data_IF_110851017133
#
_entry.id   IF_110851017133
#
_cell.length_a   1.000
_cell.length_b   1.000
_cell.length_c   1.000
_cell.angle_alpha   90.00
_cell.angle_beta   90.00
_cell.angle_gamma   90.00
#
_symmetry.space_group_name_H-M   'P 1'
#
loop_
_entity.id
_entity.type
_entity.pdbx_description
1 polymer ?
#
# COMPACT_ATOMS: atom_id res chain seq x y z
N UNK A 1 -14.01 -7.02 -20.88
CA UNK A 1 -13.65 -5.77 -19.81
C UNK A 1 -12.28 -6.71 -19.02
N UNK A 2 -10.96 -6.81 -19.38
CA UNK A 2 -10.47 -7.14 -19.06
C UNK A 2 -9.68 -6.98 -17.59
N UNK A 3 -9.79 -7.67 -16.24
CA UNK A 3 -9.38 -7.29 -15.11
C UNK A 3 -8.11 -8.03 -14.90
N UNK A 4 -6.98 -6.84 -14.99
CA UNK A 4 -5.98 -6.86 -14.24
C UNK A 4 -5.79 -7.24 -12.78
N UNK A 5 -5.72 -8.76 -12.59
CA UNK A 5 -5.13 -9.17 -10.90
C UNK A 5 -3.93 -9.04 -11.10
N UNK A 6 -2.92 -8.15 -10.39
CA UNK A 6 -2.02 -8.75 -9.49
C UNK A 6 -1.64 -9.02 -9.39
N UNK A 7 -0.68 -10.04 -8.98
CA UNK A 7 0.20 -11.18 -8.35
C UNK A 7 0.85 -10.13 -7.51
N UNK A 8 1.08 -10.56 -6.04
CA UNK A 8 2.23 -9.72 -5.37
C UNK A 8 3.70 -9.58 -5.56
N UNK A 9 4.14 -11.40 -6.36
CA UNK A 9 5.67 -10.84 -7.11
C UNK A 9 5.22 -10.53 -8.53
N UNK A 10 4.38 -10.21 -9.03
CA UNK A 10 4.23 -9.28 -10.54
C UNK A 10 4.54 -7.72 -9.93
N UNK A 11 3.74 -7.26 -8.96
CA UNK A 11 4.00 -6.11 -7.99
C UNK A 11 5.20 -5.80 -8.14
N UNK A 12 6.16 -6.74 -7.48
CA UNK A 12 7.26 -6.71 -6.89
C UNK A 12 8.24 -6.32 -8.55
N UNK A 13 7.93 -7.02 -9.26
CA UNK A 13 8.48 -7.12 -10.68
C UNK A 13 8.51 -5.87 -11.19
N UNK A 14 6.86 -5.10 -10.87
CA UNK A 14 6.69 -3.50 -11.49
C UNK A 14 7.26 -2.74 -11.21
N UNK A 15 7.28 -2.79 -9.63
CA UNK A 15 8.71 -1.98 -8.72
C UNK A 15 9.96 -2.13 -9.61
N UNK A 16 10.57 -2.73 -9.27
CA UNK A 16 11.90 -3.51 -9.49
C UNK A 16 11.93 -2.92 -11.17
N UNK A 17 11.39 -2.68 -12.29
CA UNK A 17 11.15 -2.75 -13.51
C UNK A 17 11.26 -1.11 -13.72
N UNK A 18 10.85 -0.42 -12.55
CA UNK A 18 10.39 0.79 -12.94
C UNK A 18 11.10 1.88 -11.87
N UNK A 19 12.62 1.94 -12.08
CA UNK A 19 13.29 2.79 -11.17
C UNK A 19 12.65 4.46 -11.10
N UNK A 20 12.10 4.50 -11.78
CA UNK A 20 11.81 6.23 -11.78
C UNK A 20 10.66 6.32 -11.43
N UNK A 21 9.86 5.38 -10.46
CA UNK A 21 8.40 5.10 -10.05
C UNK A 21 8.20 6.44 -8.89
N UNK A 22 8.20 7.72 -8.75
CA UNK A 22 8.45 8.15 -7.50
C UNK A 22 7.04 8.19 -6.63
N UNK A 23 6.12 7.66 -7.50
CA UNK A 23 4.84 7.72 -6.54
C UNK A 23 4.21 6.40 -6.82
N UNK A 24 3.59 5.21 -5.74
CA UNK A 24 2.92 4.48 -5.73
C UNK A 24 2.00 4.43 -5.38
N UNK A 25 0.54 4.37 -6.35
CA UNK A 25 -0.68 4.31 -5.35
C UNK A 25 -1.48 2.97 -5.60
N UNK A 26 -1.79 2.48 -4.30
CA UNK A 26 -2.37 1.16 -4.47
C UNK A 26 -3.58 1.23 -3.66
N UNK A 27 -5.00 0.81 -4.41
CA UNK A 27 -6.05 1.02 -4.05
C UNK A 27 -6.90 -0.54 -3.99
N UNK A 28 -7.16 -1.11 -2.50
CA UNK A 28 -7.72 -1.72 -2.35
C UNK A 28 -9.33 -1.97 -2.54
N UNK A 29 -10.00 -2.75 -3.79
CA UNK A 29 -10.95 -2.62 -3.92
C UNK A 29 -11.63 -3.98 -3.64
N UNK A 30 -11.96 -4.22 -2.34
CA UNK A 30 -12.78 -6.22 -2.23
C UNK A 30 -14.09 -5.94 -3.08
N UNK A 31 -13.99 -6.85 -4.06
CA UNK A 31 -15.08 -7.25 -4.35
C UNK A 31 -15.96 -8.85 -3.76
N UNK A 32 -16.34 -8.96 -2.93
CA UNK A 32 -17.15 -9.72 -2.28
C UNK A 32 -16.31 -10.72 -1.43
N UNK A 33 -16.67 -10.99 0.00
CA UNK A 33 -16.54 -11.94 1.13
C UNK A 33 -15.19 -13.08 0.40
N UNK A 34 -15.27 -13.61 -0.37
CA UNK A 34 -14.72 -14.88 -0.91
C UNK A 34 -13.52 -14.51 -1.86
N UNK A 35 -13.06 -13.63 -2.75
CA UNK A 35 -12.22 -13.40 -3.66
C UNK A 35 -11.20 -12.70 -2.21
N UNK A 36 -9.79 -13.80 -2.43
CA UNK A 36 -8.49 -13.16 -2.20
C UNK A 36 -7.50 -12.37 -2.67
N UNK A 37 -8.38 -11.69 -3.79
CA UNK A 37 -7.92 -11.04 -4.97
C UNK A 37 -8.30 -9.45 -4.58
N UNK A 38 -7.39 -9.16 -4.20
CA UNK A 38 -7.11 -7.56 -4.18
C UNK A 38 -7.00 -6.85 -5.83
N UNK A 39 -7.66 -6.10 -6.70
CA UNK A 39 -7.45 -5.62 -7.46
C UNK A 39 -6.31 -4.14 -6.64
N UNK A 40 -5.38 -4.10 -7.55
CA UNK A 40 -4.60 -3.19 -7.42
C UNK A 40 -4.17 -2.60 -9.18
N UNK A 41 -4.34 -0.86 -8.73
CA UNK A 41 -4.45 -0.02 -9.98
C UNK A 41 -3.37 1.01 -9.46
N UNK A 42 -2.33 1.11 -9.96
CA UNK A 42 -1.35 1.59 -10.13
C UNK A 42 -1.50 3.55 -10.97
N UNK A 43 -1.27 4.17 -9.89
CA UNK A 43 -2.49 5.43 -10.20
C UNK A 43 -1.11 6.67 -11.10
N UNK A 44 0.05 6.81 -10.81
CA UNK A 44 0.59 7.46 -11.27
C UNK A 44 2.41 7.19 -11.59
N UNK A 45 3.07 7.96 -12.62
CA UNK A 45 4.26 7.73 -13.32
C UNK A 45 5.04 8.94 -13.50
N UNK A 46 5.52 9.63 -12.79
CA UNK A 46 6.15 11.16 -12.70
C UNK A 46 8.27 10.03 -12.28
N UNK A 47 8.54 10.99 -13.87
CA UNK A 47 10.08 10.64 -14.11
C UNK A 47 11.11 11.29 -13.16
N UNK A 48 11.85 10.76 -12.86
CA UNK A 48 13.31 11.11 -11.97
C UNK A 48 13.82 10.17 -11.11
N UNK A 49 15.31 9.85 -11.69
CA UNK A 49 15.90 8.81 -11.07
C UNK A 49 16.14 7.99 -10.04
N UNK A 50 14.94 7.60 -8.74
CA UNK A 50 14.95 7.28 -7.62
C UNK A 50 13.47 6.11 -7.68
N UNK A 51 14.05 5.28 -6.93
CA UNK A 51 12.86 4.16 -6.51
C UNK A 51 11.41 5.26 -5.65
N UNK A 52 10.52 4.54 -5.35
CA UNK A 52 9.40 5.21 -5.02
C UNK A 52 9.81 5.79 -3.82
N UNK A 53 9.13 7.01 -3.71
CA UNK A 53 9.74 8.10 -2.44
C UNK A 53 8.22 8.19 -1.96
N UNK A 54 7.03 8.15 -2.42
CA UNK A 54 5.66 8.10 -1.87
C UNK A 54 4.98 6.83 -2.38
N UNK A 55 4.36 6.10 -1.27
CA UNK A 55 3.64 5.22 -1.35
C UNK A 55 2.27 5.59 -0.41
N UNK A 56 1.12 5.16 -1.40
CA UNK A 56 -0.44 5.30 -0.84
C UNK A 56 -1.05 3.86 -0.93
N UNK A 57 -1.23 3.89 0.25
CA UNK A 57 -2.19 2.19 -0.03
C UNK A 57 -3.78 2.95 0.62
N UNK A 58 -4.50 2.58 -0.42
CA UNK A 58 -6.07 2.95 -0.13
C UNK A 58 -7.45 2.27 0.17
N UNK A 59 -8.13 2.26 0.64
CA UNK A 59 -9.24 1.05 1.22
C UNK A 59 -8.56 0.10 2.03
N UNK A 60 -7.73 0.11 2.94
CA UNK A 60 -7.56 -0.81 3.91
C UNK A 60 -8.14 -1.19 4.64
N UNK A 61 -8.50 -2.86 4.50
CA UNK A 61 -9.17 -3.40 6.26
C UNK A 61 -8.56 -3.83 7.23
N UNK A 62 -6.98 -3.99 7.00
CA UNK A 62 -6.25 -4.13 8.16
C UNK A 62 -6.46 -5.99 8.41
N UNK A 63 -7.03 -5.95 7.26
CA UNK A 63 -6.90 -7.82 6.95
C UNK A 63 -5.09 -8.40 7.04
N UNK A 64 -4.76 -9.52 7.18
CA UNK A 64 -3.82 -10.05 7.11
C UNK A 64 -2.77 -9.66 5.36
N UNK A 65 -3.54 -10.28 4.48
CA UNK A 65 -3.07 -10.19 3.07
C UNK A 65 -2.66 -8.68 2.89
N UNK A 66 -3.77 -7.83 3.56
CA UNK A 66 -3.36 -6.60 2.79
C UNK A 66 -2.60 -5.44 3.88
N UNK A 67 -2.35 -6.04 4.55
CA UNK A 67 -0.88 -5.51 5.41
C UNK A 67 0.37 -6.43 4.86
N UNK A 68 0.08 -7.36 4.76
CA UNK A 68 1.28 -8.40 3.91
C UNK A 68 1.50 -7.88 3.08
N UNK A 69 1.22 -7.76 1.87
CA UNK A 69 1.32 -7.21 0.64
C UNK A 69 1.89 -5.55 0.67
N UNK A 70 1.21 -4.45 1.61
CA UNK A 70 1.47 -3.37 1.93
C UNK A 70 2.85 -3.17 2.96
N UNK A 71 3.46 -4.18 3.66
CA UNK A 71 4.70 -4.41 3.79
C UNK A 71 5.77 -4.32 3.01
N UNK A 72 5.33 -5.40 2.07
CA UNK A 72 6.54 -6.46 1.00
C UNK A 72 6.46 -4.97 0.12
N UNK A 73 5.63 -4.06 -0.36
CA UNK A 73 5.62 -2.70 -1.01
C UNK A 73 6.43 -1.63 -0.49
N UNK A 74 6.20 -1.76 0.67
CA UNK A 74 7.04 -0.42 1.64
C UNK A 74 8.83 -1.22 1.88
N UNK A 75 8.85 -2.12 1.84
CA UNK A 75 10.53 -2.71 2.18
C UNK A 75 10.62 -2.45 0.27
N UNK A 76 10.52 -2.28 -0.72
CA UNK A 76 10.86 -2.46 -2.26
C UNK A 76 10.70 -0.96 -2.52
N UNK A 77 10.30 0.09 -1.83
CA UNK A 77 10.18 1.64 -1.84
C UNK A 77 11.70 2.23 -1.05
N UNK A 78 13.01 1.81 -1.42
CA UNK A 78 13.96 2.12 -0.72
C UNK A 78 14.52 3.19 -0.61
N UNK A 79 13.93 4.46 -1.38
CA UNK A 79 14.07 5.54 -0.96
C UNK A 79 12.81 6.31 -0.92
N UNK A 80 11.77 5.12 -0.25
CA UNK A 80 10.43 6.01 0.54
C UNK A 80 10.91 7.35 1.52
N UNK A 81 9.84 8.67 1.25
CA UNK A 81 10.21 9.54 2.36
C UNK A 81 8.49 9.60 2.49
N UNK A 82 7.52 9.16 1.80
CA UNK A 82 5.95 8.93 2.42
C UNK A 82 5.44 8.32 2.39
N UNK A 83 4.82 7.47 3.34
CA UNK A 83 4.10 5.94 3.34
C UNK A 83 2.47 7.50 4.28
N UNK A 84 1.24 7.12 2.78
CA UNK A 84 0.27 7.31 3.54
C UNK A 84 -0.95 6.07 3.48
N UNK A 85 -1.98 5.66 4.52
CA UNK A 85 -2.33 4.52 4.80
C UNK A 85 -3.51 5.12 4.96
N UNK A 86 -4.23 4.83 3.69
CA UNK A 86 -5.95 5.11 3.83
C UNK A 86 -7.23 3.97 4.26
N UNK A 87 -7.97 3.97 5.50
CA UNK A 87 -8.32 2.94 5.94
C UNK A 87 -9.68 3.10 4.86
N UNK A 88 -10.08 1.68 5.33
CA UNK A 88 -11.57 1.89 4.36
C UNK A 88 -12.92 2.19 5.33
N UNK A 89 -13.72 3.21 5.10
CA UNK A 89 -14.46 3.82 6.24
C UNK A 89 -15.43 2.24 6.38
N UNK A 90 -15.45 2.38 8.10
CA UNK A 90 -16.15 1.65 8.95
C UNK A 90 -17.08 2.31 9.44
N UNK A 91 -18.40 1.87 9.94
CA UNK A 91 -19.21 2.22 10.73
C UNK A 91 -19.29 2.85 12.35
N UNK A 92 -17.61 1.95 13.06
CA UNK A 92 -17.61 1.75 14.27
C UNK A 92 -16.19 2.88 14.06
N UNK A 93 -16.01 3.72 14.85
CA UNK A 93 -15.52 4.41 15.43
C UNK A 93 -14.15 3.49 16.49
N UNK A 94 -14.49 2.92 17.26
CA UNK A 94 -13.85 1.59 17.80
C UNK A 94 -12.94 0.69 16.94
N UNK A 95 -13.46 0.61 15.90
CA UNK A 95 -13.13 -0.87 14.95
C UNK A 95 -11.83 0.86 14.10
N UNK A 96 -12.44 2.16 13.76
CA UNK A 96 -11.37 2.63 13.08
C UNK A 96 -10.06 2.64 13.68
N UNK A 97 -10.02 3.01 14.94
CA UNK A 97 -8.66 3.41 16.30
C UNK A 97 -8.09 2.07 16.23
N UNK A 98 -8.68 0.96 15.99
CA UNK A 98 -8.33 -0.72 16.23
C UNK A 98 -7.41 -0.52 14.82
N UNK A 99 -8.09 -0.31 13.75
CA UNK A 99 -6.98 -0.43 12.38
C UNK A 99 -6.29 0.09 12.28
N UNK A 100 -6.01 1.86 12.63
CA UNK A 100 -4.95 3.00 12.85
C UNK A 100 -4.18 1.68 13.82
N UNK A 101 -3.96 1.27 14.89
CA UNK A 101 -3.19 0.97 15.99
C UNK A 101 -2.86 -0.21 15.14
N UNK A 102 -3.47 -1.30 14.54
CA UNK A 102 -2.74 -2.29 13.79
C UNK A 102 -2.06 -2.13 13.10
N UNK A 103 -2.76 -1.29 11.86
CA UNK A 103 -1.25 -0.46 10.66
C UNK A 103 -0.24 0.13 11.14
N UNK A 104 -0.47 0.64 12.77
CA UNK A 104 1.08 1.38 12.89
C UNK A 104 1.88 0.47 13.36
N UNK A 105 1.35 -0.70 14.33
CA UNK A 105 1.81 -1.82 14.73
C UNK A 105 2.82 -2.71 13.63
N UNK A 106 2.45 -2.76 12.03
CA UNK A 106 3.05 -3.83 11.51
C UNK A 106 3.65 -2.46 10.30
N UNK A 107 3.50 -0.94 10.05
CA UNK A 107 4.50 -0.57 9.53
C UNK A 107 5.58 0.16 10.03
N UNK A 108 4.85 0.95 11.40
CA UNK A 108 6.28 1.53 12.00
C UNK A 108 7.69 0.99 12.37
N UNK A 109 7.31 -0.31 12.63
CA UNK A 109 9.20 -0.67 12.69
C UNK A 109 9.67 -0.91 11.13
N UNK A 110 9.26 -1.04 10.24
CA UNK A 110 9.78 -0.91 9.08
C UNK A 110 10.30 0.16 8.60
N UNK A 111 9.83 1.26 8.75
CA UNK A 111 9.92 2.37 8.49
C UNK A 111 11.32 3.15 9.00
N UNK A 112 11.76 3.75 8.33
CA UNK A 112 12.76 4.78 8.86
C UNK A 112 11.88 5.95 9.14
N UNK A 113 13.17 6.60 10.37
CA UNK A 113 12.69 7.72 11.17
C UNK A 113 12.30 8.81 10.53
N UNK A 114 12.96 8.69 9.15
CA UNK A 114 13.03 9.94 8.63
C UNK A 114 11.63 9.96 7.06
N UNK A 115 10.72 8.59 7.36
CA UNK A 115 9.62 8.67 6.34
C UNK A 115 8.31 9.77 7.20
N UNK A 116 7.65 10.70 6.69
CA UNK A 116 6.77 10.61 6.65
C UNK A 116 5.34 9.60 6.78
N UNK A 117 4.76 9.19 8.51
CA UNK A 117 3.48 8.31 8.10
C UNK A 117 2.27 8.64 8.45
N UNK A 118 1.37 8.71 7.79
CA UNK A 118 0.07 9.06 7.82
C UNK A 118 -0.62 7.89 7.36
N UNK A 119 -1.43 7.50 8.31
CA UNK A 119 -3.00 6.75 8.87
C UNK A 119 -3.79 7.21 8.87
N UNK A 120 -4.83 7.56 7.96
CA UNK A 120 -6.43 8.45 7.28
C UNK A 120 -7.16 7.56 7.68
#
# INVERSE_FOLDING_TARGET
MFRNTIDSHELVRFIDACPCLQRLEIKFTATNFHDRYYHMKVVNKTSNDDHPKTVKLSGIKASPNEVELGVLVVEKATALEELIVEISPDKSYTNRERMRARIRKEFQPILQDSVNFVVV
#
